data_IF_814749204230
#
_entry.id   IF_814749204230
#
_cell.length_a   1.000
_cell.length_b   1.000
_cell.length_c   1.000
_cell.angle_alpha   90.00
_cell.angle_beta   90.00
_cell.angle_gamma   90.00
#
_symmetry.space_group_name_H-M   'P 1'
#
loop_
_entity.id
_entity.type
_entity.pdbx_description
1 polymer ?
#
# COMPACT_ATOMS: atom_id res chain seq x y z
N UNK A 1 21.52 11.26 39.90
CA UNK A 1 19.88 11.16 39.83
C UNK A 1 20.04 11.53 38.32
N UNK A 2 19.60 10.87 37.48
CA UNK A 2 19.64 11.40 36.29
C UNK A 2 18.20 11.41 35.75
N UNK A 3 17.56 12.48 35.84
CA UNK A 3 16.28 13.12 35.14
C UNK A 3 15.58 12.28 33.75
N UNK A 4 14.47 11.84 34.23
CA UNK A 4 13.62 10.94 33.00
C UNK A 4 13.82 12.04 31.82
N UNK A 5 14.31 11.37 30.78
CA UNK A 5 14.13 12.32 29.29
C UNK A 5 12.99 12.40 29.51
N UNK A 6 12.48 13.58 28.56
CA UNK A 6 11.27 13.97 28.45
C UNK A 6 10.66 13.55 27.07
N UNK A 7 9.73 12.65 27.25
CA UNK A 7 9.44 12.38 26.28
C UNK A 7 8.83 13.23 25.38
N UNK A 8 9.18 13.37 24.21
CA UNK A 8 8.87 14.20 23.18
C UNK A 8 7.31 14.06 23.11
N UNK A 9 6.36 14.92 22.58
CA UNK A 9 4.66 14.39 22.36
C UNK A 9 5.27 13.61 20.94
N UNK A 10 4.27 12.37 20.50
CA UNK A 10 4.32 11.63 19.36
C UNK A 10 4.17 13.04 18.13
N UNK A 11 4.88 12.91 17.22
CA UNK A 11 4.89 13.75 16.14
C UNK A 11 3.81 12.98 15.53
N UNK A 12 3.12 13.76 14.45
CA UNK A 12 1.78 13.76 14.05
C UNK A 12 2.17 12.43 13.11
N UNK A 13 0.56 11.16 13.06
CA UNK A 13 1.23 10.28 11.92
C UNK A 13 1.10 11.14 10.32
N UNK A 14 2.32 9.94 10.06
CA UNK A 14 2.36 9.73 8.41
C UNK A 14 1.16 9.26 8.07
N UNK A 15 -0.24 9.36 7.25
CA UNK A 15 -1.14 8.23 6.38
C UNK A 15 -0.21 8.16 5.05
N UNK A 16 -0.10 6.36 4.76
CA UNK A 16 0.23 6.57 3.36
C UNK A 16 -0.78 5.90 2.61
N UNK A 17 -1.57 6.47 1.70
CA UNK A 17 -2.42 5.96 1.03
C UNK A 17 -2.28 4.72 -0.34
N UNK A 18 -2.82 3.97 -0.29
CA UNK A 18 -2.22 2.96 -1.41
C UNK A 18 -3.60 3.20 -1.97
N UNK A 19 -3.43 3.98 -3.14
CA UNK A 19 -4.40 4.91 -4.08
C UNK A 19 -4.99 4.10 -4.98
N UNK A 20 -3.98 2.87 -5.64
CA UNK A 20 -4.30 2.04 -6.50
C UNK A 20 -5.04 1.35 -6.23
N UNK A 21 -5.49 0.21 -5.18
CA UNK A 21 -6.54 -0.27 -4.73
C UNK A 21 -7.71 0.34 -4.76
N UNK A 22 -7.60 1.83 -3.92
CA UNK A 22 -8.91 2.21 -4.02
C UNK A 22 -9.74 3.16 -6.03
N UNK A 23 -8.54 3.43 -6.49
CA UNK A 23 -8.99 3.36 -8.28
C UNK A 23 -9.75 2.37 -8.63
N UNK A 24 -9.07 1.11 -8.53
CA UNK A 24 -9.45 -0.24 -9.18
C UNK A 24 -10.59 -0.56 -8.18
N UNK A 25 -10.70 -0.63 -7.05
CA UNK A 25 -12.28 -0.31 -5.99
C UNK A 25 -13.19 0.18 -6.87
N UNK A 26 -13.03 1.74 -7.08
CA UNK A 26 -13.79 2.14 -7.77
C UNK A 26 -14.40 1.94 -9.04
N UNK A 27 -13.13 1.55 -9.74
CA UNK A 27 -13.95 1.30 -11.37
C UNK A 27 -14.37 0.38 -11.68
N UNK A 28 -14.23 -1.19 -10.77
CA UNK A 28 -15.40 -1.73 -10.49
C UNK A 28 -16.74 -2.07 -9.81
N UNK A 29 -16.51 -1.31 -8.73
CA UNK A 29 -17.82 -1.07 -8.07
C UNK A 29 -18.67 0.38 -8.54
N UNK A 30 -18.19 1.36 -9.16
CA UNK A 30 -19.12 2.52 -9.42
C UNK A 30 -20.12 2.38 -10.82
N UNK A 31 -21.03 2.68 -10.77
CA UNK A 31 -21.58 2.82 -12.20
C UNK A 31 -21.04 3.10 -13.38
N UNK A 32 -21.00 2.98 -14.75
CA UNK A 32 -20.36 3.54 -15.19
C UNK A 32 -21.48 4.86 -16.25
N UNK A 33 -22.08 5.30 -15.20
CA UNK A 33 -22.92 6.41 -15.81
C UNK A 33 -21.85 7.71 -15.62
N UNK A 34 -20.60 7.78 -14.99
CA UNK A 34 -20.47 9.06 -14.99
C UNK A 34 -18.98 9.09 -16.15
N UNK A 35 -19.60 10.88 -16.82
CA UNK A 35 -18.19 10.66 -17.68
C UNK A 35 -17.78 12.06 -17.77
N UNK A 36 -17.00 12.37 -18.54
CA UNK A 36 -16.61 13.78 -18.49
C UNK A 36 -17.17 14.59 -19.56
N UNK A 37 -16.63 16.01 -20.06
CA UNK A 37 -17.43 16.65 -21.02
C UNK A 37 -17.25 15.98 -22.19
N UNK A 38 -16.03 15.26 -23.05
CA UNK A 38 -15.83 14.43 -23.85
C UNK A 38 -16.48 13.32 -24.46
N UNK A 39 -17.11 12.57 -23.12
CA UNK A 39 -17.84 11.53 -23.18
C UNK A 39 -16.92 10.67 -23.03
N UNK A 40 -15.94 10.31 -22.16
CA UNK A 40 -15.00 9.41 -21.35
C UNK A 40 -15.61 9.28 -20.09
N UNK A 41 -15.54 7.60 -19.53
CA UNK A 41 -15.78 7.27 -18.37
C UNK A 41 -15.05 7.78 -17.27
N UNK A 42 -15.40 8.14 -15.88
CA UNK A 42 -14.98 8.85 -14.90
C UNK A 42 -15.39 8.53 -13.59
N UNK A 43 -15.75 7.22 -13.67
CA UNK A 43 -16.56 6.59 -12.61
C UNK A 43 -15.33 5.71 -11.14
N UNK A 44 -14.26 5.38 -11.72
CA UNK A 44 -13.07 5.49 -10.67
C UNK A 44 -12.90 6.69 -9.62
N UNK A 45 -12.53 7.59 -11.37
CA UNK A 45 -12.09 8.84 -10.49
C UNK A 45 -13.09 9.69 -9.31
N UNK A 46 -14.70 9.38 -9.63
CA UNK A 46 -15.70 10.12 -8.86
C UNK A 46 -15.45 8.87 -7.46
N UNK A 47 -15.49 7.63 -7.40
CA UNK A 47 -15.32 6.69 -6.34
C UNK A 47 -14.09 7.05 -5.21
N UNK A 48 -12.76 7.44 -6.31
CA UNK A 48 -11.33 7.53 -5.31
C UNK A 48 -11.72 9.18 -4.80
N UNK A 49 -12.45 9.83 -5.47
CA UNK A 49 -12.71 11.11 -4.85
C UNK A 49 -13.89 11.62 -3.32
N UNK A 50 -14.27 10.52 -3.37
CA UNK A 50 -15.15 10.29 -2.39
C UNK A 50 -14.97 9.20 -1.13
N UNK A 51 -13.49 8.43 -0.93
CA UNK A 51 -12.83 7.87 -0.23
C UNK A 51 -11.89 8.98 0.09
N UNK A 52 -11.01 9.88 -0.59
CA UNK A 52 -10.21 10.51 -0.46
C UNK A 52 -10.49 11.81 0.73
N UNK A 53 -12.11 12.14 0.22
CA UNK A 53 -12.90 12.93 1.00
C UNK A 53 -12.67 12.95 2.13
N UNK A 54 -13.55 11.57 2.55
CA UNK A 54 -14.24 10.93 3.71
C UNK A 54 -12.76 10.70 4.32
N UNK A 55 -12.07 10.24 4.28
CA UNK A 55 -10.68 10.36 4.70
C UNK A 55 -10.07 11.72 5.26
N UNK A 56 -9.87 12.31 4.70
CA UNK A 56 -9.42 13.58 4.74
C UNK A 56 -10.06 14.45 5.84
N UNK A 57 -11.49 14.42 5.47
CA UNK A 57 -12.51 14.86 6.57
C UNK A 57 -12.66 14.53 8.11
N UNK A 58 -12.50 13.39 8.02
CA UNK A 58 -12.52 12.36 8.98
C UNK A 58 -10.95 12.45 10.42
N UNK A 59 -10.18 12.47 9.51
CA UNK A 59 -8.63 12.04 10.36
C UNK A 59 -7.61 13.69 9.81
N UNK A 60 -8.06 14.45 9.08
CA UNK A 60 -7.51 16.09 8.95
C UNK A 60 -5.92 15.62 8.76
N UNK A 61 -5.16 14.96 8.09
CA UNK A 61 -3.95 14.75 8.25
C UNK A 61 -2.75 15.92 7.88
N UNK A 62 -1.90 15.84 8.85
CA UNK A 62 -0.85 16.99 8.57
C UNK A 62 0.09 16.47 7.99
N UNK A 63 0.58 14.85 8.01
CA UNK A 63 1.19 14.01 7.10
C UNK A 63 0.53 13.22 6.15
N UNK A 64 0.72 13.10 4.52
CA UNK A 64 -0.06 12.50 4.10
C UNK A 64 0.67 12.24 2.86
N UNK A 65 0.88 10.94 2.17
CA UNK A 65 1.42 11.00 1.11
C UNK A 65 0.74 9.67 0.15
N UNK A 66 -0.02 9.92 -0.71
CA UNK A 66 -0.65 9.07 -2.03
C UNK A 66 0.12 8.47 -2.48
N UNK A 67 0.23 6.93 -2.76
CA UNK A 67 1.17 5.84 -3.53
C UNK A 67 0.08 5.53 -4.95
N UNK A 68 0.66 5.51 -6.23
CA UNK A 68 -0.29 5.06 -7.29
C UNK A 68 1.15 3.96 -7.91
N UNK A 69 0.74 3.26 -8.75
CA UNK A 69 1.31 2.19 -9.23
C UNK A 69 1.41 3.04 -11.03
N UNK A 70 2.53 2.84 -11.45
CA UNK A 70 2.72 3.78 -12.67
C UNK A 70 3.27 2.88 -13.56
N UNK A 71 4.14 1.57 -12.80
CA UNK A 71 4.25 0.26 -13.36
C UNK A 71 3.70 -0.54 -13.25
N UNK A 72 2.53 -0.07 -14.06
CA UNK A 72 1.52 -1.08 -14.44
C UNK A 72 1.95 -2.41 -15.37
N UNK A 73 2.78 -2.18 -16.26
CA UNK A 73 2.81 -3.35 -16.81
C UNK A 73 4.56 -3.42 -16.82
N UNK A 74 5.54 -3.37 -16.26
CA UNK A 74 6.57 -3.95 -16.03
C UNK A 74 7.36 -3.43 -14.14
N UNK A 75 7.84 -3.79 -13.53
CA UNK A 75 8.62 -3.03 -12.41
C UNK A 75 10.15 -3.96 -12.57
N UNK A 76 10.90 -3.68 -11.16
CA UNK A 76 12.14 -4.13 -10.69
C UNK A 76 12.22 -5.88 -10.92
N UNK A 77 11.22 -6.16 -10.31
CA UNK A 77 10.26 -7.25 -10.12
C UNK A 77 10.56 -8.20 -11.35
N UNK A 78 9.93 -7.78 -12.23
CA UNK A 78 9.85 -8.32 -13.63
C UNK A 78 11.01 -8.75 -13.96
N UNK A 79 12.20 -8.15 -13.90
CA UNK A 79 14.16 -8.32 -14.36
C UNK A 79 14.33 -9.36 -13.40
N UNK A 80 14.23 -9.78 -12.38
CA UNK A 80 13.91 -11.14 -11.53
C UNK A 80 13.18 -12.15 -11.54
N UNK A 81 12.28 -11.89 -11.87
CA UNK A 81 11.04 -13.05 -12.16
C UNK A 81 10.07 -12.69 -13.61
N UNK A 82 10.11 -13.17 -15.08
CA UNK A 82 9.10 -12.36 -16.04
C UNK A 82 8.10 -13.09 -15.97
N UNK A 83 7.37 -14.05 -14.45
CA UNK A 83 5.95 -14.24 -14.90
C UNK A 83 5.23 -13.33 -13.45
N UNK A 84 5.83 -12.95 -12.74
CA UNK A 84 5.62 -11.93 -11.74
C UNK A 84 4.49 -11.15 -12.42
N UNK A 85 3.43 -11.11 -11.37
CA UNK A 85 2.36 -10.38 -12.24
C UNK A 85 1.38 -10.74 -13.44
N UNK A 86 2.04 -11.55 -14.24
CA UNK A 86 1.57 -11.94 -16.06
C UNK A 86 0.12 -12.70 -16.16
N UNK A 87 -0.70 -13.07 -14.50
CA UNK A 87 -1.73 -12.89 -15.01
C UNK A 87 -2.40 -12.13 -14.77
N UNK A 88 -2.30 -10.94 -14.81
CA UNK A 88 -2.93 -9.62 -14.39
C UNK A 88 -3.68 -9.20 -15.88
N UNK A 89 -4.61 -8.94 -16.10
CA UNK A 89 -5.02 -7.87 -17.35
C UNK A 89 -4.65 -6.52 -16.94
N UNK A 90 -3.99 -6.27 -18.37
CA UNK A 90 -3.48 -4.94 -18.79
C UNK A 90 -4.83 -4.04 -18.44
N UNK A 91 -4.25 -2.52 -17.62
CA UNK A 91 -5.53 -1.74 -17.38
C UNK A 91 -5.74 -0.89 -18.88
N UNK A 92 -7.11 -1.33 -18.77
CA UNK A 92 -7.48 -0.83 -20.12
C UNK A 92 -7.11 1.01 -20.43
N UNK A 93 -7.22 1.54 -21.36
CA UNK A 93 -7.20 3.05 -21.74
C UNK A 93 -8.27 3.82 -20.95
N UNK A 94 -9.32 3.52 -20.83
CA UNK A 94 -10.43 4.02 -19.69
C UNK A 94 -9.78 4.63 -18.66
N UNK A 95 -9.46 3.12 -17.98
CA UNK A 95 -8.96 3.35 -16.74
C UNK A 95 -7.47 3.97 -16.52
N UNK A 96 -6.68 3.79 -17.54
CA UNK A 96 -5.31 4.48 -17.38
C UNK A 96 -5.28 6.05 -17.14
N UNK A 97 -6.17 6.69 -17.99
CA UNK A 97 -6.53 7.81 -18.20
C UNK A 97 -7.39 8.23 -16.87
N UNK A 98 -8.07 7.52 -16.16
CA UNK A 98 -8.77 7.94 -14.86
C UNK A 98 -7.73 7.81 -13.88
N UNK A 99 -6.55 6.81 -13.41
CA UNK A 99 -5.26 7.58 -12.80
C UNK A 99 -4.66 8.58 -13.03
N UNK A 100 -4.39 9.24 -13.81
CA UNK A 100 -3.88 10.70 -14.32
C UNK A 100 -4.52 11.66 -13.40
N UNK A 101 -6.20 11.48 -14.02
CA UNK A 101 -6.85 12.43 -13.22
C UNK A 101 -7.02 12.55 -11.49
N UNK A 102 -6.89 11.19 -11.49
CA UNK A 102 -7.24 10.91 -9.32
C UNK A 102 -5.51 11.45 -9.18
N UNK A 103 -4.41 11.67 -9.97
CA UNK A 103 -2.97 11.66 -9.44
C UNK A 103 -3.17 13.43 -9.71
N UNK A 104 -3.67 13.74 -10.46
CA UNK A 104 -3.86 15.56 -10.79
C UNK A 104 -5.16 16.12 -9.52
N UNK A 105 -6.02 15.25 -9.18
CA UNK A 105 -7.06 15.26 -8.11
C UNK A 105 -5.78 15.68 -6.61
N UNK A 106 -5.22 14.88 -6.23
CA UNK A 106 -4.21 14.63 -4.88
C UNK A 106 -3.43 15.91 -4.94
N UNK A 107 -3.04 16.24 -6.21
CA UNK A 107 -1.89 17.29 -6.44
C UNK A 107 -3.07 18.64 -6.04
N UNK A 108 -4.04 18.62 -6.84
CA UNK A 108 -4.25 20.40 -6.74
C UNK A 108 -5.01 20.05 -5.25
N UNK A 109 -5.19 19.10 -4.53
CA UNK A 109 -5.59 18.98 -3.17
C UNK A 109 -4.25 19.08 -2.16
N UNK A 110 -3.48 19.64 -2.81
CA UNK A 110 -2.04 19.84 -2.03
C UNK A 110 -1.69 18.66 -1.19
N UNK A 111 -1.77 17.95 -1.75
CA UNK A 111 -0.89 16.32 -1.31
C UNK A 111 -0.26 15.87 -2.04
N UNK A 112 0.81 14.87 -1.06
CA UNK A 112 2.34 14.17 -1.91
C UNK A 112 1.57 13.67 -2.87
N UNK A 113 2.15 12.68 -3.53
CA UNK A 113 2.17 11.90 -4.41
C UNK A 113 3.13 11.16 -5.16
N UNK A 114 3.64 10.03 -4.39
CA UNK A 114 4.16 9.33 -5.02
C UNK A 114 3.92 7.97 -6.44
N UNK A 115 4.48 8.08 -7.43
CA UNK A 115 4.86 7.33 -8.27
C UNK A 115 6.06 7.13 -9.20
N UNK A 116 6.36 5.70 -9.09
CA UNK A 116 7.09 5.39 -9.84
C UNK A 116 7.49 4.68 -10.75
N UNK A 117 8.40 4.75 -12.24
CA UNK A 117 8.46 4.01 -13.27
C UNK A 117 8.70 2.47 -13.38
N UNK A 118 9.89 2.39 -12.14
CA UNK A 118 10.69 1.15 -11.88
C UNK A 118 9.86 0.06 -10.74
N UNK A 119 9.44 1.22 -9.67
CA UNK A 119 8.96 1.00 -8.18
C UNK A 119 7.32 0.71 -8.25
N UNK A 120 6.48 0.16 -7.38
CA UNK A 120 5.17 -0.77 -6.86
C UNK A 120 4.95 0.38 -5.82
N UNK A 121 3.52 0.79 -6.08
CA UNK A 121 3.10 1.83 -4.64
C UNK A 121 3.46 1.42 -3.48
N UNK A 122 3.63 -0.22 -3.16
CA UNK A 122 4.02 -0.71 -1.61
C UNK A 122 5.21 -0.26 -1.20
N UNK A 123 6.42 -0.22 -2.29
CA UNK A 123 7.79 0.08 -2.16
C UNK A 123 7.88 1.83 -2.12
N UNK A 124 7.12 2.69 -2.81
CA UNK A 124 6.66 3.86 -2.64
C UNK A 124 6.36 4.06 -1.04
N UNK A 125 5.09 3.31 -0.92
CA UNK A 125 4.93 3.85 0.93
C UNK A 125 5.93 2.51 1.94
N UNK A 126 6.76 1.65 1.84
CA UNK A 126 7.75 1.02 2.56
C UNK A 126 8.88 1.96 2.75
N UNK A 127 8.91 2.68 1.33
CA UNK A 127 10.37 3.92 1.98
C UNK A 127 9.53 4.77 2.14
N UNK A 128 8.45 5.55 1.81
CA UNK A 128 7.74 6.74 2.79
C UNK A 128 8.63 6.48 3.86
N UNK A 129 7.60 5.43 4.83
CA UNK A 129 7.46 4.85 5.84
C UNK A 129 8.65 4.88 6.65
N UNK A 130 9.66 4.01 5.88
CA UNK A 130 11.30 3.98 6.14
C UNK A 130 11.71 5.44 6.90
N UNK A 131 11.69 6.30 5.76
CA UNK A 131 12.11 7.92 5.85
C UNK A 131 11.93 8.59 7.35
N UNK A 132 10.50 8.34 6.74
CA UNK A 132 9.57 9.20 8.02
C UNK A 132 9.80 9.22 9.95
N UNK A 133 10.11 7.58 9.60
CA UNK A 133 10.93 7.16 10.91
C UNK A 133 11.96 7.73 11.46
N UNK A 134 12.74 8.49 11.08
CA UNK A 134 13.89 8.71 11.01
C UNK A 134 13.23 10.49 11.58
N UNK A 135 12.35 10.95 11.24
CA UNK A 135 11.25 11.80 11.80
C UNK A 135 10.59 11.55 13.33
N UNK A 136 10.70 10.40 13.43
CA UNK A 136 10.11 10.19 13.91
C UNK A 136 8.46 9.95 14.07
N UNK A 137 7.74 9.85 13.37
CA UNK A 137 6.56 9.85 12.22
C UNK A 137 6.27 8.44 12.69
N UNK A 138 5.12 7.54 13.34
CA UNK A 138 4.31 6.77 13.30
C UNK A 138 3.84 6.39 11.80
N UNK A 139 3.38 5.99 11.06
CA UNK A 139 2.83 5.29 10.30
C UNK A 139 1.48 4.89 10.19
N UNK A 140 0.58 5.43 9.39
CA UNK A 140 -0.83 4.73 9.37
C UNK A 140 -1.07 4.18 7.85
N UNK A 141 -0.91 2.89 7.30
CA UNK A 141 -1.05 2.70 6.28
C UNK A 141 -2.09 2.48 5.85
N UNK A 142 -3.27 2.82 5.31
CA UNK A 142 -3.93 2.68 4.62
C UNK A 142 -4.20 2.05 3.68
N UNK A 143 -4.41 0.73 3.33
CA UNK A 143 -4.46 -0.40 2.55
C UNK A 143 -4.92 -1.77 3.32
N UNK A 144 -5.89 -2.60 2.39
CA UNK A 144 -5.94 -3.70 2.75
C UNK A 144 -5.05 -4.85 2.56
N UNK A 145 -4.31 -4.53 1.96
CA UNK A 145 -3.10 -5.17 1.52
C UNK A 145 -2.37 -6.16 2.26
N UNK A 146 -2.25 -7.79 2.59
CA UNK A 146 -1.70 -8.03 3.25
C UNK A 146 -0.15 -7.86 3.26
N UNK A 147 0.86 -7.50 2.43
CA UNK A 147 1.71 -7.55 1.89
C UNK A 147 2.36 -6.62 2.93
N UNK A 148 1.73 -5.00 3.23
CA UNK A 148 2.15 -3.95 3.38
C UNK A 148 2.12 -4.26 4.89
N UNK A 149 1.65 -5.15 5.62
CA UNK A 149 1.49 -5.87 6.76
C UNK A 149 3.11 -6.01 7.36
N UNK A 150 4.15 -6.57 6.49
CA UNK A 150 5.57 -6.24 6.83
C UNK A 150 6.26 -5.11 7.01
N UNK A 151 5.64 -4.43 6.86
CA UNK A 151 6.24 -2.77 7.42
C UNK A 151 5.76 -2.52 8.96
N UNK A 152 5.28 -3.05 9.33
CA UNK A 152 4.56 -2.48 10.86
C UNK A 152 5.61 -2.71 11.98
N UNK A 153 5.89 -2.01 12.32
CA UNK A 153 6.67 -1.59 13.45
C UNK A 153 6.10 -0.85 14.88
N UNK A 154 6.94 -0.93 16.04
CA UNK A 154 6.61 -0.22 17.25
C UNK A 154 5.05 0.62 17.19
N UNK A 155 4.63 1.46 17.09
CA UNK A 155 3.28 2.33 16.98
C UNK A 155 2.50 2.05 15.57
N UNK A 156 3.11 1.64 14.63
CA UNK A 156 2.51 1.65 13.03
C UNK A 156 1.31 0.81 13.30
N UNK A 157 0.25 1.47 12.31
CA UNK A 157 -1.14 0.63 11.99
C UNK A 157 -1.11 0.34 10.72
N UNK A 158 -2.06 -0.25 10.41
CA UNK A 158 -2.36 -0.40 8.64
C UNK A 158 -4.46 -0.40 8.76
N UNK A 159 -4.51 0.00 7.97
CA UNK A 159 -5.87 0.38 7.87
C UNK A 159 -6.64 -0.42 6.85
N UNK A 160 -7.60 -1.22 6.65
CA UNK A 160 -8.81 -1.50 5.92
C UNK A 160 -9.78 -0.71 5.67
N UNK A 161 -10.09 0.73 5.11
CA UNK A 161 -10.36 1.84 5.45
C UNK A 161 -11.63 0.85 4.73
N UNK A 162 -12.35 0.23 3.59
CA UNK A 162 -13.51 -0.08 3.69
C UNK A 162 -14.08 -0.86 4.61
N UNK A 163 -13.58 -1.96 5.11
CA UNK A 163 -14.01 -2.60 6.04
C UNK A 163 -13.90 -1.88 7.82
N UNK A 164 -13.20 -0.79 7.99
CA UNK A 164 -12.86 0.02 8.71
C UNK A 164 -12.01 -0.92 9.98
N UNK A 165 -11.36 -1.81 10.15
CA UNK A 165 -10.78 -2.35 10.50
C UNK A 165 -8.96 -2.34 10.33
N UNK A 166 -8.36 -1.93 11.59
CA UNK A 166 -7.46 -1.23 11.91
C UNK A 166 -6.59 -2.42 12.49
N UNK A 167 -5.51 -2.42 12.54
CA UNK A 167 -4.46 -3.27 13.28
C UNK A 167 -2.85 -3.32 13.67
N UNK A 168 -2.22 -3.12 14.63
CA UNK A 168 -0.87 -2.71 14.57
C UNK A 168 0.03 -4.22 14.31
N UNK A 169 1.29 -4.03 14.45
CA UNK A 169 2.09 -5.58 14.41
C UNK A 169 2.00 -6.31 15.50
N UNK A 170 1.13 -6.19 16.49
CA UNK A 170 0.74 -7.21 17.01
C UNK A 170 -0.69 -8.29 16.81
N UNK A 171 -1.77 -7.07 15.72
CA UNK A 171 -2.71 -8.14 15.18
C UNK A 171 -2.41 -8.91 13.76
N UNK A 172 -1.36 -8.77 13.49
CA UNK A 172 -0.65 -9.61 12.11
C UNK A 172 -0.79 -10.95 12.70
N UNK A 173 -0.49 -11.34 13.81
CA UNK A 173 -0.50 -13.07 14.25
C UNK A 173 -1.57 -13.12 14.09
N UNK A 174 -2.23 -12.52 14.69
CA UNK A 174 -3.94 -13.32 15.04
C UNK A 174 -4.58 -13.19 13.52
N UNK A 175 -3.99 -12.66 12.38
CA UNK A 175 -4.58 -12.38 11.16
C UNK A 175 -3.54 -13.42 9.99
N UNK A 176 -2.79 -13.19 9.80
CA UNK A 176 -2.22 -14.18 9.53
C UNK A 176 -1.49 -15.64 9.85
N UNK A 177 -1.12 -15.46 10.93
CA UNK A 177 -0.47 -16.71 11.80
C UNK A 177 0.95 -16.39 12.04
N UNK A 178 1.41 -15.25 11.19
CA UNK A 178 2.95 -15.19 11.65
C UNK A 178 3.26 -13.64 12.41
N UNK A 179 4.72 -13.29 12.13
CA UNK A 179 4.77 -11.78 13.01
C UNK A 179 4.95 -10.86 11.55
N UNK A 180 4.55 -10.05 12.27
CA UNK A 180 4.74 -8.69 10.71
C UNK A 180 6.70 -9.01 9.98
N UNK A 181 7.30 -8.67 10.86
CA UNK A 181 8.47 -9.41 9.97
C UNK A 181 8.72 -10.33 9.43
N UNK A 182 7.95 -11.35 9.50
CA UNK A 182 8.19 -12.58 8.64
C UNK A 182 6.44 -12.83 7.94
N UNK A 183 5.97 -11.76 7.20
CA UNK A 183 5.04 -11.66 5.86
C UNK A 183 5.97 -12.06 4.71
N UNK A 184 6.67 -11.15 4.49
CA UNK A 184 7.89 -11.81 3.17
C UNK A 184 7.95 -13.41 3.03
N UNK A 185 8.40 -13.80 3.92
CA UNK A 185 8.92 -14.60 4.19
C UNK A 185 7.62 -16.27 4.00
N UNK A 186 6.48 -15.81 5.29
CA UNK A 186 5.30 -16.72 4.99
C UNK A 186 4.96 -16.66 3.01
N UNK A 187 4.88 -15.26 2.67
CA UNK A 187 4.37 -15.65 1.39
C UNK A 187 5.12 -16.08 0.01
N UNK A 188 6.63 -16.68 0.50
CA UNK A 188 7.95 -16.94 -0.26
C UNK A 188 7.43 -18.17 0.16
N UNK A 189 7.09 -18.57 0.90
CA UNK A 189 7.07 -20.35 1.41
C UNK A 189 5.02 -20.47 1.10
N UNK A 190 4.49 -19.94 0.95
CA UNK A 190 3.26 -20.53 1.09
C UNK A 190 2.73 -20.01 -0.67
N UNK A 191 3.42 -18.91 -1.40
CA UNK A 191 2.89 -18.94 -2.27
C UNK A 191 1.93 -17.73 -2.49
N UNK A 192 1.78 -16.82 -3.71
CA UNK A 192 1.13 -15.80 -4.28
C UNK A 192 0.69 -15.98 -5.68
N UNK A 193 -0.97 -16.67 -5.33
CA UNK A 193 -1.77 -16.20 -6.80
C UNK A 193 -1.59 -15.17 -7.44
N UNK A 194 -1.70 -14.19 -6.72
CA UNK A 194 -2.29 -13.07 -6.81
C UNK A 194 -1.06 -11.83 -7.79
N UNK A 195 0.10 -12.84 -7.53
CA UNK A 195 0.98 -12.20 -8.23
C UNK A 195 2.07 -12.66 -8.66
N UNK A 196 1.06 -13.84 -8.86
CA UNK A 196 1.77 -15.53 -9.71
C UNK A 196 3.24 -15.81 -9.19
N UNK A 197 3.37 -15.72 -7.93
CA UNK A 197 4.27 -16.85 -7.17
C UNK A 197 4.06 -17.78 -6.23
N UNK A 198 4.68 -18.83 -6.86
CA UNK A 198 4.22 -20.45 -6.89
C UNK A 198 4.26 -20.85 -5.60
N UNK A 199 5.47 -20.26 -4.57
CA UNK A 199 5.57 -20.49 -3.00
C UNK A 199 6.83 -21.98 -3.27
N UNK A 200 6.52 -22.71 -2.42
CA UNK A 200 7.59 -24.12 -2.04
C UNK A 200 6.29 -25.02 -1.83
N UNK A 201 6.35 -25.83 -3.07
CA UNK A 201 5.34 -27.05 -3.32
C UNK A 201 5.46 -27.90 -2.12
N UNK A 202 4.01 -27.63 -1.74
CA UNK A 202 3.79 -29.04 -0.37
C UNK A 202 3.57 -27.79 0.87
N UNK A 203 3.87 -26.58 0.51
CA UNK A 203 4.45 -25.65 2.01
C UNK A 203 3.03 -25.03 1.85
N UNK A 204 1.95 -25.02 2.76
CA UNK A 204 0.70 -24.14 2.87
C UNK A 204 0.76 -23.10 4.20
N UNK A 205 0.08 -22.67 4.32
CA UNK A 205 -0.17 -21.37 4.79
C UNK A 205 0.05 -21.98 7.01
N UNK A 206 -0.79 -23.04 7.21
CA UNK A 206 -0.15 -23.94 8.46
C UNK A 206 1.25 -24.11 8.67
N UNK A 207 1.84 -24.73 7.64
CA UNK A 207 3.16 -25.26 7.56
C UNK A 207 4.04 -24.23 7.43
N UNK A 208 3.83 -23.34 6.67
CA UNK A 208 4.62 -21.77 7.04
C UNK A 208 4.60 -21.42 8.51
N UNK A 209 3.39 -21.36 9.06
CA UNK A 209 3.74 -20.37 10.34
C UNK A 209 4.19 -21.51 10.98
N UNK A 210 3.85 -22.99 11.07
CA UNK A 210 4.87 -23.36 12.10
C UNK A 210 6.26 -23.29 12.06
N UNK A 211 7.07 -23.36 10.90
CA UNK A 211 8.08 -23.15 10.48
C UNK A 211 8.57 -21.94 10.77
N UNK A 212 8.01 -20.84 10.37
CA UNK A 212 8.49 -19.38 10.88
C UNK A 212 8.02 -19.43 12.49
N UNK A 213 7.02 -19.79 13.10
CA UNK A 213 7.11 -19.48 14.10
C UNK A 213 8.57 -20.41 15.33
N UNK A 214 9.34 -21.57 14.66
CA UNK A 214 10.08 -22.28 15.08
C UNK A 214 11.77 -21.65 15.02
N UNK A 215 11.59 -21.11 13.28
CA UNK A 215 12.74 -20.81 12.93
C UNK A 215 13.40 -19.18 13.15
N UNK A 216 12.02 -18.51 13.15
CA UNK A 216 11.88 -17.37 13.02
C UNK A 216 12.20 -16.44 11.75
N UNK A 217 13.15 -17.11 10.44
CA UNK A 217 12.80 -16.51 9.53
C UNK A 217 13.74 -17.47 8.27
N UNK A 218 13.56 -17.03 7.05
CA UNK A 218 13.91 -17.99 5.97
C UNK A 218 15.20 -18.34 6.23
N UNK A 219 16.08 -17.56 5.96
CA UNK A 219 17.69 -17.85 6.20
C UNK A 219 17.43 -19.20 7.12
N UNK A 220 17.41 -18.97 8.41
CA UNK A 220 17.68 -19.70 9.45
C UNK A 220 17.19 -21.15 9.23
N UNK A 221 15.73 -21.25 8.85
CA UNK A 221 14.79 -21.96 8.00
C UNK A 221 15.80 -23.18 7.43
N UNK A 222 16.02 -22.55 6.04
CA UNK A 222 16.60 -23.34 5.22
C UNK A 222 18.36 -23.43 5.54
N UNK A 223 19.03 -23.11 6.54
CA UNK A 223 20.18 -22.97 7.10
C UNK A 223 20.27 -24.47 8.18
N UNK A 224 19.04 -24.77 9.00
CA UNK A 224 18.43 -26.08 9.80
C UNK A 224 17.56 -26.71 9.21
N UNK A 225 17.35 -26.49 7.84
CA UNK A 225 16.14 -27.29 6.84
C UNK A 225 16.15 -28.83 7.51
N UNK A 226 17.17 -29.31 7.98
CA UNK A 226 17.53 -30.93 8.71
C UNK A 226 16.56 -30.94 9.50
N UNK A 227 16.51 -30.17 10.48
CA UNK A 227 15.22 -30.09 11.90
C UNK A 227 14.26 -30.05 11.29
N UNK A 228 13.54 -29.54 10.21
CA UNK A 228 12.31 -29.41 9.95
C UNK A 228 11.86 -31.65 10.05
N UNK A 229 12.67 -32.14 9.85
CA UNK A 229 12.20 -33.87 10.00
C UNK A 229 11.74 -33.80 11.16
N UNK A 230 11.94 -33.28 12.49
CA UNK A 230 11.49 -33.89 13.68
C UNK A 230 10.44 -32.99 14.33
N UNK A 231 10.11 -32.01 13.63
CA UNK A 231 8.78 -31.13 13.79
C UNK A 231 7.66 -32.16 13.79
N UNK A 232 6.70 -31.59 14.23
CA UNK A 232 5.24 -32.51 14.79
C UNK A 232 4.13 -31.64 13.65
N UNK A 233 4.92 -32.08 12.07
CA UNK A 233 4.49 -31.57 11.09
C UNK A 233 3.99 -32.92 10.58
N UNK A 234 2.74 -32.79 9.62
CA UNK A 234 2.37 -33.65 8.41
C UNK A 234 3.20 -33.88 7.28
N UNK A 235 4.07 -34.80 7.07
CA UNK A 235 5.02 -35.29 6.28
C UNK A 235 6.20 -34.44 6.14
N UNK A 236 6.91 -33.99 7.36
CA UNK A 236 8.00 -32.83 8.09
C UNK A 236 8.99 -33.63 7.20
N UNK A 237 9.04 -35.28 6.45
CA UNK A 237 10.55 -35.47 5.88
C UNK A 237 10.11 -35.32 4.30
N UNK A 238 8.79 -35.11 3.80
CA UNK A 238 8.74 -34.46 2.47
C UNK A 238 8.95 -33.09 2.51
N UNK A 239 8.28 -32.56 3.23
CA UNK A 239 8.64 -30.85 3.84
C UNK A 239 10.05 -30.61 3.66
N UNK A 240 10.84 -30.89 4.30
CA UNK A 240 12.27 -30.36 4.42
C UNK A 240 13.03 -31.07 3.44
N UNK A 241 12.39 -32.24 2.40
CA UNK A 241 13.10 -32.33 1.22
C UNK A 241 12.51 -31.32 -0.21
N UNK A 242 11.43 -30.44 -0.06
CA UNK A 242 11.21 -29.57 -0.25
C UNK A 242 11.91 -28.50 -0.64
N UNK A 243 12.07 -28.02 0.80
CA UNK A 243 12.50 -27.06 1.06
C UNK A 243 13.88 -26.89 0.87
N UNK A 244 15.21 -28.33 0.28
CA UNK A 244 16.16 -28.32 -0.07
C UNK A 244 16.06 -28.08 -1.17
N UNK A 245 15.39 -28.95 -2.00
CA UNK A 245 15.05 -28.74 -3.33
C UNK A 245 14.65 -27.13 -3.96
N UNK A 246 13.79 -26.94 -3.56
CA UNK A 246 13.49 -25.18 -3.56
C UNK A 246 13.90 -24.14 -3.29
N UNK A 247 15.16 -24.37 -2.59
CA UNK A 247 15.64 -23.71 -1.70
C UNK A 247 16.26 -22.32 -2.44
N UNK A 248 16.76 -22.22 -3.25
CA UNK A 248 16.91 -21.01 -4.08
C UNK A 248 15.50 -20.03 -4.99
N UNK A 249 14.64 -20.90 -5.41
CA UNK A 249 13.14 -20.41 -5.76
C UNK A 249 12.51 -19.85 -4.58
N UNK A 250 12.88 -20.39 -3.47
CA UNK A 250 11.93 -19.36 -1.98
C UNK A 250 12.86 -18.34 -1.64
N UNK A 251 14.56 -18.49 -1.97
CA UNK A 251 15.20 -17.16 -1.46
C UNK A 251 14.55 -16.19 -2.67
N UNK A 252 14.39 -17.03 -4.06
CA UNK A 252 13.57 -15.27 -5.20
C UNK A 252 12.12 -15.05 -4.67
N UNK A 253 11.22 -16.22 -4.25
CA UNK A 253 9.96 -15.51 -4.03
C UNK A 253 10.52 -14.68 -2.59
N UNK A 254 11.28 -15.04 -1.43
CA UNK A 254 11.69 -14.02 -0.62
C UNK A 254 11.77 -12.32 -1.47
N UNK A 255 13.09 -12.21 -1.96
CA UNK A 255 13.26 -11.51 -3.06
C UNK A 255 11.78 -10.31 -3.55
N UNK A 256 11.09 -11.18 -3.85
CA UNK A 256 9.46 -10.85 -4.81
C UNK A 256 8.64 -9.79 -3.99
N UNK A 257 8.43 -10.92 -2.47
CA UNK A 257 7.52 -10.38 -1.55
C UNK A 257 7.62 -9.38 -0.76
N UNK A 258 9.16 -9.27 -0.65
CA UNK A 258 9.99 -8.08 -0.11
C UNK A 258 9.64 -6.80 -0.57
N UNK A 259 9.14 -5.77 0.25
CA UNK A 259 8.82 -4.31 0.12
C UNK A 259 9.92 -3.77 -0.02
N UNK A 260 10.51 -2.90 -1.08
CA UNK A 260 11.31 -2.13 -1.18
C UNK A 260 11.53 -0.91 0.18
N UNK A 261 12.56 -0.33 0.66
CA UNK A 261 12.90 0.42 1.52
C UNK A 261 13.72 1.50 1.13
N UNK A 262 14.12 1.45 -0.02
CA UNK A 262 15.43 2.50 -0.59
C UNK A 262 14.87 3.12 -1.96
N UNK A 263 13.75 2.62 -2.64
CA UNK A 263 13.24 3.88 -3.48
C UNK A 263 13.20 5.11 -3.37
N UNK A 264 13.78 5.73 -4.53
CA UNK A 264 14.02 6.88 -5.26
C UNK A 264 13.01 7.67 -4.78
N UNK A 265 12.98 8.57 -3.38
CA UNK A 265 11.48 9.79 -3.08
C UNK A 265 11.92 11.10 -3.34
N UNK A 266 11.69 12.01 -3.75
CA UNK A 266 11.56 13.37 -4.23
C UNK A 266 11.19 14.26 -2.97
N UNK A 267 11.01 13.55 -1.76
CA UNK A 267 10.84 14.56 -0.42
C UNK A 267 10.61 13.22 0.59
N UNK A 268 10.54 13.97 2.06
CA UNK A 268 10.33 13.00 2.54
C UNK A 268 10.04 13.44 3.93
N UNK A 269 9.62 14.55 3.75
CA UNK A 269 8.93 15.16 4.96
C UNK A 269 7.02 14.90 5.04
N UNK A 270 6.57 14.77 3.64
CA UNK A 270 5.44 14.63 3.77
C UNK A 270 4.10 15.37 3.93
N UNK A 271 4.79 16.69 4.67
CA UNK A 271 3.60 17.91 4.83
C UNK A 271 2.74 17.67 4.23
N UNK A 272 1.14 17.82 3.84
CA UNK A 272 0.32 18.17 3.57
C UNK A 272 0.64 20.22 2.78
N UNK A 273 0.83 20.10 1.55
CA UNK A 273 1.11 21.67 1.07
C UNK A 273 -0.40 22.61 1.01
N UNK A 274 -0.40 23.50 0.29
CA UNK A 274 -1.62 24.10 0.00
C UNK A 274 -1.89 23.59 -0.97
N UNK A 275 -3.53 23.72 -1.19
CA UNK A 275 -4.21 23.21 -2.29
C UNK A 275 -4.28 24.26 -3.96
N UNK A 276 -4.35 23.69 -4.91
CA UNK A 276 -4.46 24.63 -6.13
C UNK A 276 -5.88 24.85 -6.21
N UNK A 277 -6.62 26.06 -5.95
CA UNK A 277 -7.87 26.20 -6.18
C UNK A 277 -8.25 26.11 -7.81
N UNK A 278 -7.36 26.69 -8.55
CA UNK A 278 -8.16 27.07 -9.92
C UNK A 278 -7.59 25.64 -10.98
N UNK A 279 -6.59 24.46 -10.06
CA UNK A 279 -6.47 23.55 -10.79
C UNK A 279 -7.61 22.89 -10.60
N UNK A 280 -8.33 22.33 -9.31
CA UNK A 280 -9.52 22.43 -8.76
C UNK A 280 -10.31 22.73 -9.32
N UNK A 281 -10.84 23.51 -9.58
CA UNK A 281 -11.95 24.20 -10.10
C UNK A 281 -12.14 23.63 -11.46
N UNK A 282 -10.88 23.61 -12.39
CA UNK A 282 -10.66 22.84 -13.74
C UNK A 282 -11.20 21.35 -13.50
N UNK A 283 -10.55 20.88 -12.59
CA UNK A 283 -10.66 19.27 -13.02
C UNK A 283 -11.67 19.31 -12.23
N UNK A 284 -12.72 19.63 -11.52
CA UNK A 284 -14.33 19.79 -11.15
C UNK A 284 -15.06 19.64 -12.37
N UNK A 285 -14.84 20.90 -13.20
CA UNK A 285 -15.23 21.04 -14.42
C UNK A 285 -15.48 19.54 -15.64
N UNK A 286 -14.06 19.54 -15.78
CA UNK A 286 -13.89 18.43 -16.73
C UNK A 286 -14.32 17.11 -16.18
N UNK A 287 -14.42 16.73 -15.17
CA UNK A 287 -14.87 15.44 -14.33
C UNK A 287 -16.51 15.34 -14.21
N UNK A 288 -16.77 16.76 -14.66
CA UNK A 288 -18.52 16.81 -14.43
C UNK A 288 -18.82 16.78 -12.91
N UNK A 289 -17.15 16.90 -11.74
CA UNK A 289 -18.49 16.72 -10.32
C UNK A 289 -19.31 17.36 -9.78
N UNK A 290 -20.41 16.61 -8.75
CA UNK A 290 -21.64 17.13 -8.25
C UNK A 290 -21.32 18.25 -7.48
N UNK A 291 -22.14 19.42 -7.45
CA UNK A 291 -22.72 20.14 -6.42
C UNK A 291 -22.07 20.40 -5.07
N UNK A 292 -22.73 18.86 -4.71
CA UNK A 292 -21.90 18.65 -3.11
C UNK A 292 -20.69 17.77 -3.03
N UNK A 293 -20.16 17.50 -4.07
CA UNK A 293 -18.75 16.68 -3.89
C UNK A 293 -17.66 17.56 -4.22
N UNK A 294 -18.25 19.17 -5.18
CA UNK A 294 -16.97 19.92 -5.42
C UNK A 294 -16.96 20.87 -4.01
N UNK A 295 -18.21 21.42 -3.60
CA UNK A 295 -18.30 21.91 -2.36
C UNK A 295 -17.33 20.99 -1.41
N UNK A 296 -17.12 20.16 -1.08
CA UNK A 296 -16.62 18.84 -0.21
C UNK A 296 -14.76 18.80 -0.71
N UNK A 297 -14.76 19.00 -1.44
CA UNK A 297 -13.31 19.21 -2.69
C UNK A 297 -12.69 20.53 -1.94
N UNK A 298 -13.70 21.62 -2.27
CA UNK A 298 -13.05 23.13 -1.89
C UNK A 298 -13.30 22.67 -0.68
N UNK A 299 -13.87 22.38 0.18
CA UNK A 299 -13.55 22.34 2.40
C UNK A 299 -12.42 21.65 2.60
N UNK A 300 -11.96 20.71 2.01
CA UNK A 300 -10.88 19.85 2.05
C UNK A 300 -9.84 20.80 1.75
N UNK A 301 -9.96 21.78 0.79
CA UNK A 301 -8.72 22.30 -0.08
C UNK A 301 -8.20 23.21 1.03
N UNK A 302 -9.04 23.56 1.64
CA UNK A 302 -9.22 25.01 2.81
C UNK A 302 -8.87 26.30 2.01
N UNK A 303 -9.35 26.35 0.62
CA UNK A 303 -9.44 27.74 0.45
C UNK A 303 -11.05 28.64 1.36
N UNK A 304 -10.95 29.60 2.16
CA UNK A 304 -11.47 30.66 2.18
C UNK A 304 -12.11 31.21 0.91
N UNK A 305 -13.22 30.35 0.58
CA UNK A 305 -13.52 31.58 -0.94
C UNK A 305 -14.03 32.79 -0.09
N UNK A 306 -13.46 33.39 -0.49
CA UNK A 306 -14.28 35.07 -0.30
C UNK A 306 -15.01 35.23 -1.39
N UNK A 307 -16.47 35.07 -0.70
CA UNK A 307 -17.15 35.51 -0.98
C UNK A 307 -17.57 36.95 -1.55
N UNK A 308 -17.33 37.20 -3.07
CA UNK A 308 -17.21 38.57 -3.79
C UNK A 308 -18.50 39.16 -3.38
N UNK A 309 -19.03 39.58 -2.32
CA UNK A 309 -19.95 40.60 -2.44
C UNK A 309 -19.63 41.39 -3.05
N UNK A 310 -19.78 41.96 -4.28
CA UNK A 310 -19.80 43.56 -5.13
C UNK A 310 -21.05 44.00 -5.10
N UNK A 311 -21.54 44.57 -4.54
CA UNK A 311 -22.48 45.40 -5.08
C UNK A 311 -23.96 45.63 -5.27
#
# INVERSE_FOLDING_TARGET
MNAPAATQPPSAPLYLVDASMYVFRAWHSMPNEFHDHEGWPTNAVHGFARFLLELLERERPRHIVVAFDEALDSCFRNALYPAYKANRESAPEELRRQFVHCKALCVALGLAVLAHADYEADDLIGSALHAARAHGHRGVIVSADKDLSQLLTGMDEQWDYARNQRWTMAGVKDRHGVEAHQIADYLALTGDAVDNIPGVPGVGPKTAAILLAHFGDLDTLLARVDEVTFLRIRGAAQVAAKLKAHKEQALLWRRLTTIALDAPLSHDAFHRGQADGAALVGLCDALRFGPLTRRRLQQASGVQTAVTVAG
#
